data_IF_582739657647
#
_entry.id   IF_582739657647
#
_cell.length_a   1.000
_cell.length_b   1.000
_cell.length_c   1.000
_cell.angle_alpha   90.00
_cell.angle_beta   90.00
_cell.angle_gamma   90.00
#
_symmetry.space_group_name_H-M   'P 1'
#
loop_
_entity.id
_entity.type
_entity.pdbx_description
1 polymer ?
#
# COMPACT_ATOMS: atom_id res chain seq x y z
N UNK A 1 -6.62 -25.51 -3.71
CA UNK A 1 -7.19 -24.89 -4.31
C UNK A 1 -8.16 -24.17 -3.18
N UNK A 2 -8.69 -23.04 -2.68
CA UNK A 2 -9.55 -22.31 -2.26
C UNK A 2 -10.85 -22.48 -3.25
N UNK A 3 -11.86 -22.97 -2.59
CA UNK A 3 -12.95 -22.91 -4.02
C UNK A 3 -13.52 -21.69 -4.54
N UNK A 4 -13.66 -21.70 -5.77
CA UNK A 4 -14.11 -19.97 -6.49
C UNK A 4 -15.56 -19.99 -6.20
N UNK A 5 -15.68 -19.26 -4.94
CA UNK A 5 -17.03 -19.05 -4.44
C UNK A 5 -17.42 -17.89 -6.02
N UNK A 6 -18.25 -17.90 -6.99
CA UNK A 6 -18.60 -16.79 -7.80
C UNK A 6 -18.92 -15.47 -7.02
N UNK A 7 -18.43 -14.01 -7.64
CA UNK A 7 -17.87 -13.03 -6.89
C UNK A 7 -17.05 -12.50 -6.04
N UNK A 8 -16.05 -13.50 -5.28
CA UNK A 8 -15.22 -13.67 -4.51
C UNK A 8 -13.89 -13.15 -5.42
N UNK A 9 -13.57 -14.03 -6.31
CA UNK A 9 -12.60 -13.39 -6.97
C UNK A 9 -12.46 -12.07 -7.61
N UNK A 10 -13.46 -11.58 -8.36
CA UNK A 10 -13.63 -10.49 -9.06
C UNK A 10 -15.23 -9.57 -8.80
N UNK A 11 -14.98 -8.19 -8.09
CA UNK A 11 -15.84 -7.87 -8.02
C UNK A 11 -16.04 -6.80 -8.12
N UNK A 12 -17.17 -6.35 -9.27
CA UNK A 12 -17.22 -5.22 -9.90
C UNK A 12 -17.71 -4.06 -9.13
N UNK A 13 -18.26 -3.89 -7.93
CA UNK A 13 -18.77 -2.96 -6.89
C UNK A 13 -17.28 -2.24 -6.40
N UNK A 14 -16.34 -2.45 -6.10
CA UNK A 14 -15.50 -1.71 -5.71
C UNK A 14 -14.60 -1.08 -6.75
N UNK A 15 -15.15 0.29 -6.33
CA UNK A 15 -14.54 1.60 -7.31
C UNK A 15 -13.00 2.08 -6.83
N UNK A 16 -12.59 1.78 -5.52
CA UNK A 16 -11.06 2.36 -5.55
C UNK A 16 -10.63 1.05 -4.50
N UNK A 17 -9.52 0.26 -4.85
CA UNK A 17 -8.45 -1.00 -3.98
C UNK A 17 -7.36 -0.45 -3.97
N UNK A 18 -6.73 0.14 -2.32
CA UNK A 18 -5.59 0.18 -1.68
C UNK A 18 -5.09 -1.00 -1.02
N UNK A 19 -3.48 -1.32 -0.82
CA UNK A 19 -3.06 -1.97 -0.60
C UNK A 19 -1.74 -1.70 -0.12
N UNK A 20 -1.58 -2.23 1.15
CA UNK A 20 -0.13 -2.17 1.33
C UNK A 20 0.73 -3.26 1.65
N UNK A 21 2.05 -3.63 1.28
CA UNK A 21 2.32 -4.77 0.89
C UNK A 21 3.99 -4.78 1.80
N UNK A 22 4.41 -5.30 2.55
CA UNK A 22 5.63 -5.71 3.18
C UNK A 22 7.11 -6.34 2.27
N UNK A 23 7.57 -5.47 2.50
CA UNK A 23 9.13 -6.25 1.08
C UNK A 23 9.70 -7.42 2.07
N UNK A 24 9.84 -6.78 3.31
CA UNK A 24 10.87 -7.59 3.82
C UNK A 24 9.92 -8.68 4.40
N UNK A 25 9.02 -8.93 4.27
CA UNK A 25 8.38 -10.39 4.90
C UNK A 25 9.08 -11.58 4.40
N UNK A 26 9.18 -12.63 5.07
CA UNK A 26 9.77 -13.94 4.62
C UNK A 26 9.35 -14.97 5.16
N UNK A 27 8.31 -15.38 6.20
CA UNK A 27 7.42 -16.16 6.57
C UNK A 27 7.09 -17.03 5.38
N UNK A 28 7.05 -18.52 5.23
CA UNK A 28 6.18 -19.08 4.27
C UNK A 28 4.77 -19.02 3.85
N UNK A 29 4.07 -18.56 5.48
CA UNK A 29 2.77 -18.47 5.30
C UNK A 29 2.21 -17.30 4.71
N UNK A 30 3.29 -16.22 5.13
CA UNK A 30 2.84 -14.15 5.10
C UNK A 30 3.14 -14.09 3.83
N UNK A 31 2.45 -14.78 3.00
CA UNK A 31 2.14 -14.64 1.07
C UNK A 31 1.29 -13.58 0.54
N UNK A 32 1.68 -12.60 -0.44
CA UNK A 32 0.80 -11.53 -0.39
C UNK A 32 -0.33 -12.29 -0.81
N UNK A 33 -1.39 -11.56 -1.24
CA UNK A 33 -2.33 -11.71 -2.25
C UNK A 33 -3.03 -10.96 -2.91
N UNK A 34 -2.78 -10.42 -4.28
CA UNK A 34 -2.77 -9.49 -5.08
C UNK A 34 -4.22 -9.54 -5.57
N UNK A 35 -4.89 -8.00 -5.78
CA UNK A 35 -6.06 -7.48 -6.27
C UNK A 35 -5.80 -8.03 -7.71
N UNK A 36 -7.07 -9.78 -7.88
CA UNK A 36 -7.09 -10.07 -9.27
C UNK A 36 -8.52 -9.27 -9.90
N UNK A 37 -7.73 -8.67 -11.28
CA UNK A 37 -9.21 -8.14 -12.14
C UNK A 37 -9.15 -9.10 -12.98
N UNK A 38 -10.84 -9.22 -13.44
CA UNK A 38 -11.40 -9.87 -14.43
C UNK A 38 -11.02 -9.47 -15.60
N UNK A 39 -10.39 -10.35 -16.43
CA UNK A 39 -9.80 -10.36 -17.70
C UNK A 39 -11.00 -9.86 -18.37
N UNK A 40 -11.35 -8.50 -19.90
CA UNK A 40 -12.01 -8.38 -20.06
C UNK A 40 -12.46 -10.04 -20.97
N UNK A 41 -13.95 -9.76 -21.13
CA UNK A 41 -14.03 -11.17 -22.39
C UNK A 41 -13.00 -10.89 -23.53
N UNK A 42 -12.52 -10.85 -24.20
CA UNK A 42 -12.13 -10.85 -25.75
C UNK A 42 -13.38 -11.78 -26.27
N UNK A 43 -14.56 -10.74 -26.48
CA UNK A 43 -15.31 -10.93 -27.61
C UNK A 43 -14.36 -11.16 -28.86
N UNK A 44 -14.02 -12.16 -29.84
CA UNK A 44 -13.20 -12.75 -30.68
C UNK A 44 -12.58 -14.08 -30.51
N UNK A 45 -13.08 -15.09 -30.52
CA UNK A 45 -12.29 -15.57 -31.26
C UNK A 45 -13.70 -16.63 -32.15
N UNK A 46 -14.08 -16.54 -32.99
CA UNK A 46 -15.20 -16.63 -34.05
C UNK A 46 -14.07 -18.42 -34.54
N UNK A 47 -14.11 -19.41 -33.71
CA UNK A 47 -14.00 -21.13 -34.15
C UNK A 47 -15.27 -21.60 -34.52
N UNK A 48 -15.15 -21.58 -35.83
CA UNK A 48 -16.83 -22.12 -36.22
C UNK A 48 -16.33 -23.65 -35.18
N UNK A 49 -17.52 -24.12 -34.48
CA UNK A 49 -17.36 -25.25 -33.82
C UNK A 49 -19.21 -25.34 -34.36
N UNK A 50 -19.79 -26.43 -35.09
CA UNK A 50 -20.79 -27.31 -35.81
C UNK A 50 -21.41 -27.62 -34.37
N UNK A 51 -22.91 -26.82 -34.48
CA UNK A 51 -24.19 -27.54 -34.03
C UNK A 51 -23.79 -28.80 -33.77
N UNK A 52 -23.93 -29.37 -32.74
CA UNK A 52 -25.46 -30.90 -32.39
C UNK A 52 -25.11 -30.77 -30.49
N UNK A 53 -26.12 -30.61 -30.23
CA UNK A 53 -26.75 -31.49 -28.97
C UNK A 53 -26.48 -31.72 -27.85
N UNK A 54 -27.06 -31.18 -26.94
CA UNK A 54 -28.02 -31.70 -25.70
C UNK A 54 -27.97 -30.72 -24.32
N UNK A 55 -29.29 -30.84 -23.94
CA UNK A 55 -29.80 -30.01 -23.14
C UNK A 55 -29.39 -30.77 -21.63
N UNK A 56 -29.39 -30.30 -20.74
CA UNK A 56 -29.51 -29.96 -19.34
C UNK A 56 -29.69 -28.58 -18.67
N UNK A 57 -30.56 -28.00 -18.10
CA UNK A 57 -30.72 -26.49 -17.37
C UNK A 57 -29.95 -26.36 -16.52
N UNK A 58 -29.30 -25.38 -16.11
CA UNK A 58 -29.47 -24.38 -15.44
C UNK A 58 -29.49 -22.89 -15.55
N UNK A 59 -30.06 -22.13 -16.38
CA UNK A 59 -30.10 -21.24 -17.06
C UNK A 59 -29.63 -19.78 -15.50
N UNK A 60 -28.40 -19.23 -15.89
CA UNK A 60 -28.15 -17.90 -15.05
C UNK A 60 -29.19 -17.46 -15.83
N UNK A 61 -29.90 -16.25 -14.67
CA UNK A 61 -30.44 -15.17 -15.29
C UNK A 61 -30.15 -14.53 -16.40
N UNK A 62 -30.33 -14.05 -17.47
CA UNK A 62 -29.59 -13.18 -18.29
C UNK A 62 -30.27 -11.98 -17.30
N UNK A 63 -29.42 -11.37 -16.24
CA UNK A 63 -29.60 -10.26 -16.14
C UNK A 63 -29.06 -9.07 -17.03
N UNK A 64 -29.82 -8.04 -17.34
CA UNK A 64 -30.28 -6.72 -18.66
C UNK A 64 -28.43 -6.53 -18.66
N UNK A 65 -28.25 -6.09 -20.08
CA UNK A 65 -27.35 -5.38 -20.33
C UNK A 65 -25.90 -4.72 -19.85
N UNK A 66 -24.91 -5.24 -20.40
CA UNK A 66 -23.84 -4.64 -20.04
C UNK A 66 -23.75 -3.20 -19.83
N UNK A 67 -23.93 -2.63 -18.64
CA UNK A 67 -23.87 -0.98 -18.56
C UNK A 67 -22.36 -1.02 -17.29
N UNK A 68 -21.40 -1.15 -18.85
CA UNK A 68 -21.00 0.22 -18.12
C UNK A 68 -19.72 -0.45 -17.08
N UNK A 69 -19.43 -1.70 -16.46
CA UNK A 69 -18.82 -1.76 -15.07
C UNK A 69 -17.91 -1.15 -15.00
N UNK A 70 -17.53 0.62 -14.38
CA UNK A 70 -16.29 0.69 -13.96
C UNK A 70 -15.25 0.30 -13.87
N UNK A 71 -13.63 0.54 -14.31
CA UNK A 71 -12.65 -0.06 -13.63
C UNK A 71 -12.30 0.14 -13.01
N UNK A 72 -11.94 -0.81 -12.16
CA UNK A 72 -11.49 -0.52 -10.05
C UNK A 72 -10.41 0.50 -10.35
N UNK A 73 -9.98 1.23 -9.61
CA UNK A 73 -8.69 1.81 -9.41
C UNK A 73 -8.02 0.89 -8.38
N UNK A 74 -7.07 0.74 -8.84
CA UNK A 74 -6.26 -0.58 -7.91
C UNK A 74 -4.89 -0.18 -7.61
N UNK A 75 -4.33 -0.06 -6.50
CA UNK A 75 -3.12 0.52 -6.17
C UNK A 75 -2.62 -0.45 -4.80
N UNK A 76 -1.63 -1.31 -5.25
CA UNK A 76 -0.75 -1.95 -4.56
C UNK A 76 0.77 -1.60 -4.53
N UNK A 77 1.44 -1.10 -3.01
CA UNK A 77 1.98 -0.47 -3.01
C UNK A 77 3.13 -0.47 -1.97
N UNK A 78 4.41 -0.99 -2.12
CA UNK A 78 5.38 -1.73 -1.13
C UNK A 78 6.09 -0.96 -0.60
N UNK A 79 5.95 -0.92 0.64
CA UNK A 79 6.97 -0.35 2.19
C UNK A 79 7.95 -1.47 2.59
N UNK A 80 9.05 -0.71 3.28
CA UNK A 80 9.80 -1.37 4.01
C UNK A 80 9.26 -1.81 5.13
N UNK A 81 9.88 -2.69 5.86
CA UNK A 81 9.66 -4.04 7.02
C UNK A 81 8.85 -5.26 6.64
N UNK A 82 8.68 -6.06 7.22
CA UNK A 82 8.07 -7.30 7.70
C UNK A 82 6.57 -7.07 7.73
N UNK A 83 5.72 -7.88 7.61
CA UNK A 83 4.22 -8.02 7.91
C UNK A 83 3.83 -6.62 9.12
N UNK A 84 4.04 -6.53 10.29
CA UNK A 84 3.48 -6.18 11.05
C UNK A 84 4.09 -4.23 11.13
N UNK A 85 5.27 -4.67 10.40
CA UNK A 85 5.71 -3.14 10.15
C UNK A 85 5.06 -2.44 9.04
N UNK A 86 4.16 -3.17 8.36
CA UNK A 86 3.54 -2.34 7.38
C UNK A 86 1.71 -2.71 8.23
N UNK A 87 1.19 -3.46 8.47
CA UNK A 87 0.05 -3.72 9.61
C UNK A 87 0.01 -3.19 10.67
N UNK A 88 1.22 -2.94 11.35
CA UNK A 88 0.85 -2.16 12.79
C UNK A 88 0.82 -3.38 13.85
N UNK A 89 1.05 -3.37 15.11
CA UNK A 89 0.71 -4.10 16.40
C UNK A 89 1.93 -4.95 16.71
N UNK A 90 3.48 -4.86 16.36
CA UNK A 90 4.53 -5.01 16.80
C UNK A 90 5.38 -3.94 17.68
N UNK A 91 5.37 -2.77 18.04
CA UNK A 91 5.99 -1.87 18.43
C UNK A 91 5.19 -1.53 19.43
N UNK A 92 5.21 -0.61 20.92
CA UNK A 92 4.36 -0.43 21.34
C UNK A 92 4.55 1.26 21.28
N UNK A 93 3.65 1.94 21.78
CA UNK A 93 3.64 3.18 21.32
C UNK A 93 4.81 4.46 21.98
N UNK A 94 5.47 3.58 22.81
CA UNK A 94 6.29 4.41 23.47
C UNK A 94 6.84 5.78 23.25
N UNK A 95 7.00 5.81 21.85
CA UNK A 95 8.25 6.87 21.36
C UNK A 95 7.46 7.35 20.12
N UNK A 96 6.08 6.99 20.07
CA UNK A 96 4.97 7.73 18.61
C UNK A 96 5.99 7.61 17.44
N UNK A 97 7.13 7.00 16.79
CA UNK A 97 7.27 6.37 16.19
C UNK A 97 7.35 5.10 15.70
N UNK A 98 6.90 4.27 14.68
CA UNK A 98 7.09 3.41 13.91
C UNK A 98 6.74 3.21 12.81
N UNK A 99 7.61 2.22 12.00
CA UNK A 99 7.77 1.84 10.58
C UNK A 99 6.07 1.60 10.15
N UNK A 100 4.78 1.55 10.57
CA UNK A 100 3.90 0.86 10.40
C UNK A 100 2.99 2.62 10.50
N UNK A 101 3.48 3.14 10.58
CA UNK A 101 2.99 5.04 10.92
C UNK A 101 3.58 5.29 9.48
N UNK A 102 4.36 5.11 8.45
CA UNK A 102 4.44 5.38 7.02
C UNK A 102 3.48 5.04 6.15
N UNK A 103 2.66 3.29 6.23
CA UNK A 103 1.51 2.93 5.79
C UNK A 103 0.47 3.18 6.42
N UNK A 104 0.19 3.61 7.19
CA UNK A 104 -0.95 4.47 8.09
C UNK A 104 -0.94 6.11 7.56
N UNK A 105 -0.34 6.54 7.58
CA UNK A 105 -0.18 7.86 6.55
C UNK A 105 -0.73 7.98 5.63
N UNK A 106 -0.19 6.62 4.19
CA UNK A 106 -0.16 6.31 3.25
C UNK A 106 -1.73 6.36 2.55
N UNK A 107 -2.08 5.73 3.96
CA UNK A 107 -3.20 5.03 3.73
C UNK A 107 -4.43 6.28 3.91
N UNK A 108 -4.34 6.63 4.66
CA UNK A 108 -4.92 8.09 5.16
C UNK A 108 -5.58 9.03 4.09
N UNK A 109 -4.15 9.18 3.46
CA UNK A 109 -4.14 10.16 2.31
C UNK A 109 -4.70 8.90 1.03
N UNK A 110 -4.61 8.05 0.61
CA UNK A 110 -5.17 7.27 -0.20
C UNK A 110 -6.97 7.50 0.05
N UNK A 111 -7.02 7.41 1.46
CA UNK A 111 -8.61 7.35 1.75
C UNK A 111 -9.27 8.59 1.55
N UNK A 112 -8.29 9.78 1.54
CA UNK A 112 -8.43 10.94 1.98
C UNK A 112 -9.11 11.18 0.15
N UNK A 113 -7.78 11.32 -0.58
CA UNK A 113 -8.11 11.77 -2.49
C UNK A 113 -9.07 10.82 -2.88
N UNK A 114 -8.94 9.02 -2.15
CA UNK A 114 -10.57 8.76 -2.79
C UNK A 114 -12.07 9.41 -2.65
N UNK A 115 -11.93 9.98 -1.42
CA UNK A 115 -13.22 10.67 -0.98
C UNK A 115 -14.59 9.58 -0.84
N UNK A 116 -13.96 8.30 0.40
CA UNK A 116 -15.32 7.48 0.42
C UNK A 116 -15.57 7.96 1.59
N UNK A 117 -15.79 9.13 2.11
CA UNK A 117 -16.62 9.77 3.23
C UNK A 117 -16.77 9.07 4.36
N UNK A 118 -14.94 8.79 4.66
CA UNK A 118 -14.77 8.28 6.20
C UNK A 118 -14.53 9.11 6.82
N UNK A 119 -15.02 9.03 8.10
CA UNK A 119 -15.24 9.87 9.42
C UNK A 119 -14.19 9.78 10.58
N UNK A 120 -12.96 10.60 10.76
CA UNK A 120 -12.12 10.57 10.91
C UNK A 120 -12.39 11.51 12.69
N UNK A 121 -11.65 11.15 13.62
CA UNK A 121 -11.58 11.66 14.86
C UNK A 121 -10.49 11.98 15.04
N UNK A 122 -9.80 13.50 14.91
CA UNK A 122 -9.03 14.46 15.26
C UNK A 122 -8.44 14.21 16.08
N UNK A 123 -8.95 14.36 17.31
CA UNK A 123 -7.73 13.82 18.51
C UNK A 123 -6.98 12.67 18.49
N UNK A 124 -7.40 11.97 17.67
CA UNK A 124 -6.80 10.74 17.58
C UNK A 124 -5.27 10.52 16.52
N UNK A 125 -5.81 11.48 15.83
CA UNK A 125 -4.46 11.77 15.32
C UNK A 125 -3.28 12.55 15.87
N UNK A 126 -3.63 13.32 16.44
CA UNK A 126 -2.71 14.32 17.41
C UNK A 126 -1.88 13.33 18.32
N UNK A 127 -2.37 11.96 18.57
CA UNK A 127 -2.18 10.54 19.47
C UNK A 127 -0.98 10.21 18.25
N UNK A 128 -0.94 9.93 17.40
CA UNK A 128 -0.07 9.16 16.21
C UNK A 128 0.50 10.32 15.76
N UNK A 129 0.61 11.50 15.47
CA UNK A 129 1.72 12.28 14.85
C UNK A 129 0.70 12.56 13.16
N UNK A 130 -0.08 12.22 13.35
CA UNK A 130 -0.55 12.49 11.74
C UNK A 130 -1.48 13.44 11.53
N UNK A 131 -0.83 14.57 11.91
CA UNK A 131 -1.74 16.21 11.83
C UNK A 131 -2.30 15.66 10.86
N UNK A 132 -3.54 16.17 10.28
CA UNK A 132 -4.53 16.12 9.03
C UNK A 132 -4.07 17.36 7.95
N UNK A 133 -3.97 18.04 8.67
CA UNK A 133 -3.16 19.46 8.17
C UNK A 133 -2.08 18.91 6.79
N UNK A 134 -1.40 18.10 7.53
CA UNK A 134 -0.50 17.39 6.86
C UNK A 134 -0.77 16.35 5.39
N UNK A 135 -1.75 16.29 5.26
CA UNK A 135 -2.92 15.30 4.71
C UNK A 135 -3.42 16.01 3.79
N UNK A 136 -3.73 17.33 3.66
CA UNK A 136 -4.31 17.67 2.70
C UNK A 136 -4.06 19.37 3.50
N UNK A 137 -2.89 20.54 2.32
CA UNK A 137 -3.24 21.87 3.05
C UNK A 137 -4.58 22.69 2.64
N UNK A 138 -5.78 21.86 2.38
CA UNK A 138 -6.48 22.75 1.72
C UNK A 138 -8.34 22.92 3.43
N UNK A 139 -8.15 21.32 3.30
CA UNK A 139 -8.93 21.62 5.01
C UNK A 139 -9.06 22.66 6.23
N UNK A 140 -7.33 23.36 5.66
CA UNK A 140 -7.12 24.15 7.30
C UNK A 140 -8.41 25.87 6.96
N UNK A 141 -8.68 25.76 5.27
CA UNK A 141 -9.19 27.42 4.79
C UNK A 141 -10.46 27.61 5.64
N UNK A 142 -11.60 26.26 5.41
CA UNK A 142 -12.81 25.81 6.05
C UNK A 142 -13.07 25.68 7.60
N UNK A 143 -12.22 25.40 8.31
CA UNK A 143 -11.92 25.80 9.66
C UNK A 143 -11.86 26.68 10.17
N UNK A 144 -10.78 27.54 9.60
CA UNK A 144 -10.69 28.65 10.58
C UNK A 144 -11.28 30.05 10.51
N UNK A 145 -12.61 30.03 9.41
CA UNK A 145 -13.60 31.01 9.72
C UNK A 145 -14.75 30.77 10.82
N UNK A 146 -14.29 29.68 11.70
CA UNK A 146 -15.55 29.68 12.23
C UNK A 146 -15.26 30.04 13.91
N UNK A 147 -13.48 30.68 14.03
CA UNK A 147 -13.00 30.88 15.25
C UNK A 147 -12.63 32.51 15.10
N UNK A 148 -12.75 33.02 14.66
CA UNK A 148 -12.35 34.34 14.62
C UNK A 148 -13.76 35.15 14.48
N UNK A 149 -14.33 35.27 15.50
CA UNK A 149 -15.41 36.33 15.82
C UNK A 149 -15.70 36.75 17.27
N UNK A 150 -14.50 36.64 18.28
CA UNK A 150 -14.68 36.83 19.62
C UNK A 150 -13.11 37.53 19.96
N UNK A 151 -12.88 38.60 19.89
CA UNK A 151 -11.88 39.19 21.18
C UNK A 151 -10.56 40.45 20.36
N UNK A 152 -11.32 41.79 21.02
CA UNK A 152 -10.63 42.79 20.47
C UNK A 152 -9.11 43.48 20.65
N UNK A 153 -8.94 44.13 19.52
CA UNK A 153 -7.68 45.03 20.11
C UNK A 153 -6.49 45.12 20.98
N UNK A 154 -5.54 44.84 19.99
CA UNK A 154 -4.28 46.28 20.53
C UNK A 154 -2.82 46.37 19.49
N UNK A 155 -2.77 47.37 19.42
CA UNK A 155 -1.79 47.63 18.37
C UNK A 155 -0.33 47.37 19.04
N UNK A 156 0.79 46.98 18.00
CA UNK A 156 2.18 46.99 17.96
C UNK A 156 2.70 46.66 16.71
N UNK A 157 3.25 48.05 16.03
CA UNK A 157 3.78 48.15 14.87
C UNK A 157 5.73 48.02 15.12
N UNK A 158 6.31 47.73 13.68
CA UNK A 158 7.78 47.85 14.02
C UNK A 158 8.34 47.00 12.86
N UNK A 159 8.51 47.71 11.92
CA UNK A 159 9.41 48.40 10.59
C UNK A 159 9.80 46.91 9.88
N UNK A 160 10.46 46.92 8.55
CA UNK A 160 10.65 46.18 7.13
C UNK A 160 12.13 45.93 7.87
N UNK A 161 12.31 44.94 7.69
CA UNK A 161 14.13 44.70 6.41
C UNK A 161 14.18 43.36 5.57
N UNK A 162 13.67 43.97 4.45
CA UNK A 162 14.49 43.16 3.02
C UNK A 162 15.98 42.78 3.89
N UNK A 163 16.12 41.38 3.42
CA UNK A 163 17.34 40.96 2.67
C UNK A 163 16.90 39.79 2.17
N UNK A 164 16.98 39.83 0.27
CA UNK A 164 16.79 38.95 -0.52
C UNK A 164 18.33 37.99 -0.41
N UNK A 165 18.59 36.58 -0.53
CA UNK A 165 19.50 35.75 -0.46
C UNK A 165 18.76 34.59 -1.31
N UNK A 166 19.13 34.75 -2.60
CA UNK A 166 19.43 33.57 -3.73
C UNK A 166 19.47 31.87 -4.14
N UNK A 167 18.64 31.89 -4.83
CA UNK A 167 18.10 30.65 -5.24
C UNK A 167 19.50 29.51 -4.25
N UNK A 168 19.13 28.38 -4.05
CA UNK A 168 19.68 26.90 -4.10
C UNK A 168 18.19 26.33 -4.32
N UNK A 169 17.46 25.52 -5.67
CA UNK A 169 16.95 24.21 -5.78
C UNK A 169 16.96 23.44 -4.38
N UNK A 170 17.08 23.24 -3.15
CA UNK A 170 16.69 21.94 -2.11
C UNK A 170 15.07 21.93 -2.40
N UNK A 171 14.94 20.99 -3.14
CA UNK A 171 13.43 20.33 -3.02
C UNK A 171 13.58 20.00 -0.98
N UNK A 172 12.80 21.32 -0.69
CA UNK A 172 12.26 21.78 0.68
C UNK A 172 10.86 20.08 1.42
N UNK A 173 11.66 19.09 1.48
CA UNK A 173 11.05 17.77 1.75
C UNK A 173 9.83 18.30 2.18
N UNK A 174 9.09 17.93 2.25
CA UNK A 174 7.46 17.73 2.29
C UNK A 174 7.75 17.56 4.16
N UNK A 175 6.32 18.03 5.14
CA UNK A 175 6.56 17.65 6.35
C UNK A 175 5.60 16.25 6.60
N UNK A 176 5.69 15.44 5.32
CA UNK A 176 4.87 14.32 5.55
C UNK A 176 6.07 13.45 5.77
N UNK A 177 7.20 13.57 4.63
CA UNK A 177 8.35 13.07 4.15
C UNK A 177 9.23 13.15 5.41
N UNK A 178 9.41 14.32 6.18
CA UNK A 178 10.34 14.81 7.05
C UNK A 178 9.70 13.50 8.59
N UNK A 179 8.27 13.12 8.71
CA UNK A 179 7.90 12.71 9.89
C UNK A 179 8.33 11.00 9.16
N UNK A 180 8.40 10.25 7.99
CA UNK A 180 8.33 9.02 7.43
C UNK A 180 9.64 8.96 7.70
N UNK A 181 10.83 9.86 7.53
CA UNK A 181 12.11 9.69 8.10
C UNK A 181 12.70 9.72 9.43
N UNK A 182 12.01 10.15 10.52
CA UNK A 182 12.10 9.80 11.47
C UNK A 182 11.46 8.30 11.65
N UNK A 183 10.48 7.79 11.07
CA UNK A 183 9.92 6.51 11.28
C UNK A 183 10.60 5.39 10.47
N UNK A 184 11.61 5.75 9.88
CA UNK A 184 12.66 4.78 9.39
C UNK A 184 13.71 4.68 9.76
N UNK A 185 13.79 5.70 11.45
CA UNK A 185 14.72 4.96 11.92
C UNK A 185 15.03 3.70 12.94
N UNK A 186 13.39 3.51 13.05
CA UNK A 186 13.30 1.82 13.80
C UNK A 186 13.67 1.01 13.07
N UNK A 187 14.01 -0.62 13.58
CA UNK A 187 14.92 -1.24 13.14
C UNK A 187 13.64 -2.20 12.63
N UNK A 188 13.05 -3.07 11.56
CA UNK A 188 12.27 -3.60 10.49
C UNK A 188 12.54 -5.18 11.49
N UNK A 189 11.13 -5.31 12.23
CA UNK A 189 11.24 -6.39 13.09
C UNK A 189 10.83 -8.05 12.29
N UNK A 190 11.83 -8.64 11.73
CA UNK A 190 11.28 -9.78 11.54
C UNK A 190 11.60 -10.76 12.51
N UNK A 191 10.35 -11.48 12.12
CA UNK A 191 9.90 -12.47 13.30
C UNK A 191 11.01 -14.37 13.08
N UNK A 192 11.18 -13.84 12.06
CA UNK A 192 12.29 -15.69 11.83
C UNK A 192 13.89 -15.58 12.35
N UNK A 193 14.39 -14.34 12.87
CA UNK A 193 15.28 -13.54 13.47
C UNK A 193 15.41 -13.42 14.92
N UNK A 194 14.36 -13.79 15.05
CA UNK A 194 13.73 -13.43 16.86
C UNK A 194 15.16 -14.49 17.49
N UNK A 195 15.31 -14.52 18.63
CA UNK A 195 16.12 -14.87 19.42
C UNK A 195 15.08 -15.29 20.93
N UNK A 196 15.22 -16.67 20.81
CA UNK A 196 15.55 -18.01 20.60
C UNK A 196 14.91 -18.71 19.55
N UNK A 197 15.84 -19.75 18.78
CA UNK A 197 15.18 -19.86 17.02
C UNK A 197 13.75 -19.61 16.96
N UNK A 198 13.61 -19.34 16.18
CA UNK A 198 12.00 -18.45 16.08
C UNK A 198 11.13 -20.00 15.44
N UNK A 199 10.14 -20.43 16.29
CA UNK A 199 8.86 -21.55 16.00
C UNK A 199 8.99 -21.40 14.19
N UNK A 200 8.80 -20.35 14.03
CA UNK A 200 8.40 -20.35 12.41
C UNK A 200 9.84 -20.96 11.47
N UNK A 201 10.76 -21.06 11.84
CA UNK A 201 11.64 -22.38 10.88
C UNK A 201 10.99 -23.83 10.76
N UNK A 202 10.38 -24.07 11.46
CA UNK A 202 10.07 -25.53 11.35
C UNK A 202 8.82 -25.37 10.31
N UNK A 203 7.94 -24.01 9.97
CA UNK A 203 7.11 -23.74 8.66
C UNK A 203 8.16 -23.82 7.55
N UNK A 204 9.24 -23.26 7.87
CA UNK A 204 9.88 -23.04 6.80
C UNK A 204 10.60 -24.00 5.45
N UNK A 205 10.91 -25.38 6.28
CA UNK A 205 11.35 -26.27 5.86
C UNK A 205 9.82 -27.52 5.24
N UNK A 206 8.85 -26.95 5.42
CA UNK A 206 7.83 -27.61 4.99
C UNK A 206 7.70 -27.27 3.50
N UNK A 207 7.31 -28.22 2.43
CA UNK A 207 7.34 -28.09 1.14
C UNK A 207 6.21 -26.91 1.14
N UNK A 208 5.90 -25.88 0.64
CA UNK A 208 4.61 -25.57 0.02
C UNK A 208 4.71 -24.94 -1.36
N UNK A 209 3.52 -24.64 -2.25
CA UNK A 209 3.55 -24.37 -3.30
C UNK A 209 3.84 -23.52 -3.11
N UNK A 210 4.68 -22.38 -4.06
CA UNK A 210 4.86 -21.14 -4.57
C UNK A 210 4.57 -20.81 -6.22
N UNK A 211 3.85 -19.69 -6.18
CA UNK A 211 3.45 -19.19 -7.54
C UNK A 211 4.12 -17.89 -7.50
N UNK A 212 5.14 -17.85 -8.95
CA UNK A 212 5.22 -16.25 -8.81
C UNK A 212 5.68 -16.46 -10.62
N UNK A 213 5.36 -15.01 -11.28
CA UNK A 213 5.21 -14.86 -12.30
C UNK A 213 6.42 -14.74 -13.28
N UNK A 214 6.65 -15.50 -14.53
CA UNK A 214 7.38 -14.97 -15.46
C UNK A 214 7.58 -13.98 -16.03
N UNK A 215 9.60 -14.02 -16.71
CA UNK A 215 9.24 -12.36 -17.74
C UNK A 215 8.27 -12.47 -18.51
N UNK A 216 7.81 -13.74 -19.05
CA UNK A 216 7.10 -13.64 -19.83
C UNK A 216 5.42 -13.43 -19.56
N UNK A 217 5.28 -13.37 -18.81
CA UNK A 217 3.94 -13.01 -17.78
C UNK A 217 2.90 -13.91 -17.43
N UNK A 218 3.33 -15.49 -17.17
CA UNK A 218 2.90 -16.43 -16.78
C UNK A 218 3.01 -17.03 -15.77
N UNK A 219 2.07 -17.26 -14.71
CA UNK A 219 1.83 -17.71 -13.85
C UNK A 219 2.32 -18.90 -13.10
N UNK A 220 3.69 -19.47 -13.16
CA UNK A 220 4.43 -20.58 -12.43
C UNK A 220 4.04 -20.99 -11.19
N UNK A 221 3.84 -22.59 -10.68
CA UNK A 221 3.96 -22.88 -9.69
C UNK A 221 4.77 -24.18 -9.43
N UNK A 222 5.56 -24.16 -8.58
CA UNK A 222 6.46 -25.05 -7.92
C UNK A 222 6.26 -25.35 -6.57
N UNK A 223 6.58 -26.67 -6.12
CA UNK A 223 6.40 -27.10 -4.90
C UNK A 223 8.32 -27.32 -4.13
N UNK A 224 8.66 -26.33 -3.46
CA UNK A 224 9.69 -26.21 -2.27
C UNK A 224 9.48 -25.95 -1.13
N UNK A 225 10.47 -26.20 -0.20
CA UNK A 225 10.92 -25.49 0.70
C UNK A 225 11.16 -24.33 0.73
N UNK A 226 10.58 -23.30 1.63
CA UNK A 226 10.84 -21.83 1.47
C UNK A 226 12.15 -21.38 2.18
N UNK A 227 12.76 -21.78 3.33
CA UNK A 227 14.34 -21.35 4.07
C UNK A 227 14.72 -20.45 4.19
N UNK A 228 13.26 -19.47 4.70
CA UNK A 228 13.15 -18.21 4.86
C UNK A 228 13.96 -16.98 3.51
N UNK A 229 13.98 -17.48 2.45
CA UNK A 229 13.66 -16.97 0.96
C UNK A 229 13.00 -15.63 1.03
N UNK A 230 13.26 -14.71 -0.18
CA UNK A 230 12.68 -13.11 -0.19
C UNK A 230 11.39 -13.68 -0.79
N UNK A 231 10.54 -13.19 -0.50
CA UNK A 231 8.85 -12.92 -1.29
C UNK A 231 9.49 -12.77 -2.96
N UNK A 232 8.84 -13.26 -4.04
CA UNK A 232 9.11 -12.54 -5.25
C UNK A 232 8.31 -11.02 -4.77
N UNK A 233 8.39 -10.62 -6.17
CA UNK A 233 7.75 -9.08 -6.44
C UNK A 233 7.63 -9.23 -8.09
N UNK A 234 6.33 -8.55 -8.73
CA UNK A 234 6.23 -9.00 -9.94
C UNK A 234 6.76 -7.51 -10.45
N UNK A 235 6.51 -7.47 -11.69
CA UNK A 235 7.81 -6.56 -12.57
C UNK A 235 6.41 -5.46 -12.69
N UNK A 236 7.50 -4.40 -12.93
CA UNK A 236 7.18 -3.19 -12.26
C UNK A 236 5.97 -2.84 -11.01
N UNK A 237 6.86 -2.66 -9.93
CA UNK A 237 6.48 -3.24 -8.22
C UNK A 237 5.97 -1.41 -8.06
N UNK A 238 5.05 -0.99 -7.65
CA UNK A 238 4.86 0.37 -6.79
C UNK A 238 5.54 0.38 -5.88
N UNK A 239 6.63 1.20 -5.74
CA UNK A 239 7.30 1.03 -3.98
C UNK A 239 7.17 2.93 -3.60
N UNK A 240 6.61 2.70 -2.42
CA UNK A 240 6.92 4.30 -1.56
C UNK A 240 7.75 4.59 -1.43
N UNK A 241 7.49 6.27 -1.73
CA UNK A 241 9.07 7.26 -1.82
C UNK A 241 10.03 6.84 -0.14
N UNK A 242 9.64 6.10 0.51
CA UNK A 242 10.04 6.29 2.26
C UNK A 242 10.92 4.83 1.70
N UNK A 243 10.70 4.09 0.83
CA UNK A 243 11.60 3.11 0.25
C UNK A 243 12.76 3.70 -0.43
N UNK A 244 12.72 4.19 -1.39
CA UNK A 244 13.92 5.42 -1.87
C UNK A 244 14.78 6.15 -0.88
N UNK A 245 14.14 6.84 0.05
CA UNK A 245 14.78 7.52 1.17
C UNK A 245 15.51 7.03 2.13
N UNK A 246 15.26 5.56 2.05
CA UNK A 246 16.11 4.63 2.94
C UNK A 246 16.90 4.25 2.55
N UNK A 247 16.85 3.62 1.35
CA UNK A 247 17.83 3.42 0.76
C UNK A 247 18.93 4.11 0.54
N UNK A 248 18.77 5.24 -0.17
CA UNK A 248 19.94 6.76 -0.19
C UNK A 248 20.70 6.90 1.25
N UNK A 249 19.60 7.09 2.35
CA UNK A 249 20.71 7.58 3.54
C UNK A 249 20.31 6.84 4.29
N UNK A 250 20.10 5.27 4.35
CA UNK A 250 20.48 4.10 5.50
C UNK A 250 20.95 3.24 4.81
N UNK A 251 21.14 3.15 3.93
CA UNK A 251 21.95 1.92 2.78
C UNK A 251 21.06 0.70 2.89
N UNK A 252 19.88 0.81 2.97
CA UNK A 252 18.71 -0.17 3.11
C UNK A 252 18.61 -0.88 1.86
N UNK A 253 18.06 -2.01 1.47
CA UNK A 253 18.63 -3.15 0.75
C UNK A 253 17.07 -4.23 0.91
N UNK A 254 15.89 -4.28 0.47
CA UNK A 254 14.93 -4.73 0.71
C UNK A 254 15.74 -6.55 0.07
N UNK A 255 14.97 -7.18 1.27
CA UNK A 255 15.20 -8.68 1.48
C UNK A 255 13.85 -9.39 0.38
N UNK A 256 13.36 -8.60 -0.40
CA UNK A 256 12.38 -8.96 -1.41
C UNK A 256 13.15 -9.79 -2.39
N UNK A 257 12.92 -10.42 -3.22
CA UNK A 257 13.61 -10.61 -5.04
C UNK A 257 12.46 -10.16 -6.30
N UNK A 258 13.07 -9.01 -6.75
CA UNK A 258 12.59 -8.15 -7.62
C UNK A 258 13.67 -7.62 -9.06
N UNK A 259 13.10 -7.30 -9.78
CA UNK A 259 13.64 -6.78 -11.29
C UNK A 259 14.28 -5.60 -10.53
N UNK A 260 16.07 -5.25 -10.54
CA UNK A 260 15.67 -3.89 -9.92
C UNK A 260 15.76 -2.95 -11.48
N UNK A 261 15.26 -1.57 -11.25
CA UNK A 261 15.06 -0.54 -12.15
C UNK A 261 13.88 -0.69 -12.85
N UNK A 262 12.72 -1.92 -12.16
CA UNK A 262 11.52 -1.79 -12.38
C UNK A 262 10.46 -1.36 -11.94
N UNK A 263 11.47 -0.76 -10.18
CA UNK A 263 10.31 0.02 -9.58
C UNK A 263 9.93 1.12 -9.96
N UNK A 264 8.91 1.90 -9.53
CA UNK A 264 8.18 2.98 -9.57
C UNK A 264 7.96 3.51 -8.35
N UNK A 265 8.52 4.62 -7.96
CA UNK A 265 8.14 5.47 -6.75
C UNK A 265 6.82 6.21 -6.61
N UNK A 266 6.46 6.01 -5.61
CA UNK A 266 4.75 6.71 -5.30
C UNK A 266 4.79 7.19 -3.87
N UNK A 267 3.92 8.51 -3.86
CA UNK A 267 3.94 9.43 -2.22
C UNK A 267 3.00 9.08 -2.08
#
# INVERSE_FOLDING_TARGET
>A
MAPNLPFVSVNTTIKVFRQALALDERRAKFRPNFYHQAKPKTTLESSNVKAQDIESGVQAPQGETDEQFTKTHVKEVWFVGCHADVGGGSVLDSNGHALSNISLRWMIKELLDADCGVLFNLSAFGRWNLDVNLVQPQLSTASQSQLTSQGLDQNRGLTNRAKGRENQSQASLSTYELEDLKDLQQKPIDQLEKKPISMWWFLEIIPTTFTFTNPLGETESKRDCHFGRGRWVPPNPLFHKSVEMHRERNGYKPRANYKENSETYVS
#
